data_IF_529398370147
#
_entry.id   IF_529398370147
#
_cell.length_a   1.000
_cell.length_b   1.000
_cell.length_c   1.000
_cell.angle_alpha   90.00
_cell.angle_beta   90.00
_cell.angle_gamma   90.00
#
_symmetry.space_group_name_H-M   'P 1'
#
loop_
_entity.id
_entity.type
_entity.pdbx_description
1 polymer ?
#
# COMPACT_ATOMS: atom_id res chain seq x y z
N UNK A 1 -91.41 53.94 23.38
CA UNK A 1 -90.38 52.78 23.54
C UNK A 1 -89.46 52.71 22.67
N UNK A 2 -88.15 52.96 22.91
CA UNK A 2 -87.11 52.76 22.27
C UNK A 2 -86.36 51.72 23.02
N UNK A 3 -85.83 50.84 22.03
CA UNK A 3 -84.88 49.79 22.54
C UNK A 3 -82.99 50.36 22.13
N UNK A 4 -82.45 50.16 22.86
CA UNK A 4 -81.10 50.64 22.64
C UNK A 4 -80.36 49.93 22.06
N UNK A 5 -80.30 49.43 21.16
CA UNK A 5 -78.85 48.63 20.91
C UNK A 5 -77.40 49.01 20.90
N UNK A 6 -76.85 48.23 22.10
CA UNK A 6 -75.68 47.97 22.39
C UNK A 6 -74.57 47.06 21.56
N UNK A 7 -73.41 48.14 20.51
CA UNK A 7 -72.71 47.84 19.55
C UNK A 7 -71.40 46.91 20.62
N UNK A 8 -71.83 45.78 20.52
CA UNK A 8 -70.56 44.94 21.33
C UNK A 8 -68.96 45.53 20.34
N UNK A 9 -68.00 46.15 21.18
CA UNK A 9 -66.75 46.51 20.63
C UNK A 9 -65.66 45.24 20.64
N UNK A 10 -65.27 44.60 19.08
CA UNK A 10 -65.27 43.52 18.72
C UNK A 10 -63.34 43.89 19.02
N UNK A 11 -63.02 43.17 19.60
CA UNK A 11 -61.62 43.04 20.27
C UNK A 11 -60.67 42.96 19.21
N UNK A 12 -60.26 43.59 18.88
CA UNK A 12 -58.80 43.35 17.52
C UNK A 12 -57.52 42.40 18.49
N UNK A 13 -57.63 41.46 17.75
CA UNK A 13 -56.80 40.25 18.51
C UNK A 13 -55.83 40.80 17.52
N UNK A 14 -54.43 41.24 18.24
CA UNK A 14 -53.19 41.83 17.56
C UNK A 14 -52.29 40.56 16.93
N UNK A 15 -52.30 40.33 16.12
CA UNK A 15 -51.27 39.16 15.45
C UNK A 15 -49.86 39.62 15.68
N UNK A 16 -49.63 38.60 16.73
CA UNK A 16 -48.05 38.55 17.03
C UNK A 16 -47.07 37.92 15.63
N UNK A 17 -46.49 38.75 15.31
CA UNK A 17 -45.47 37.86 14.07
C UNK A 17 -44.35 37.42 15.07
N UNK A 18 -44.55 36.00 15.29
CA UNK A 18 -43.22 35.18 15.66
C UNK A 18 -42.13 35.25 14.95
N UNK A 19 -41.48 36.24 15.25
CA UNK A 19 -39.91 36.02 14.10
C UNK A 19 -39.40 34.57 14.48
N UNK A 20 -39.48 33.82 14.10
CA UNK A 20 -38.39 32.50 14.35
C UNK A 20 -37.33 32.67 14.09
N UNK A 21 -36.29 32.70 15.31
CA UNK A 21 -34.64 33.04 15.00
C UNK A 21 -34.44 31.97 14.41
N UNK A 22 -33.81 32.04 13.25
CA UNK A 22 -32.85 30.55 13.07
C UNK A 22 -31.27 30.41 12.42
N UNK A 23 -30.83 31.63 13.46
CA UNK A 23 -29.37 31.50 13.70
C UNK A 23 -29.15 30.50 14.88
N UNK A 24 -29.57 29.53 15.16
CA UNK A 24 -29.33 28.19 16.03
C UNK A 24 -29.15 27.38 14.96
N UNK A 25 -30.85 27.40 14.28
CA UNK A 25 -30.58 26.37 13.04
C UNK A 25 -29.49 25.98 12.24
N UNK A 26 -28.94 27.51 11.74
CA UNK A 26 -27.93 27.97 11.17
C UNK A 26 -26.78 27.49 11.66
N UNK A 27 -26.66 27.50 12.66
CA UNK A 27 -25.11 27.01 13.47
C UNK A 27 -24.70 25.68 13.56
N UNK A 28 -26.12 24.83 13.78
CA UNK A 28 -26.16 23.45 13.94
C UNK A 28 -26.07 23.17 12.40
N UNK A 29 -25.79 23.30 11.43
CA UNK A 29 -25.93 22.96 10.03
C UNK A 29 -24.56 22.96 9.97
N UNK A 30 -24.00 24.58 10.16
CA UNK A 30 -22.68 24.92 9.99
C UNK A 30 -21.65 23.57 10.45
N UNK A 31 -21.98 23.54 11.98
CA UNK A 31 -21.39 22.42 12.32
C UNK A 31 -21.21 21.42 12.25
N UNK A 32 -22.27 20.67 11.46
CA UNK A 32 -22.67 19.17 10.94
C UNK A 32 -21.31 19.62 9.62
N UNK A 33 -21.92 20.26 8.95
CA UNK A 33 -21.08 20.26 7.40
C UNK A 33 -19.60 20.36 7.73
N UNK A 34 -19.16 21.26 8.90
CA UNK A 34 -17.70 20.92 9.14
C UNK A 34 -16.92 19.88 9.59
N UNK A 35 -18.14 19.34 10.39
CA UNK A 35 -17.48 18.12 11.18
C UNK A 35 -17.58 16.81 9.87
N UNK A 36 -18.73 16.87 9.00
CA UNK A 36 -18.61 15.84 7.80
C UNK A 36 -17.32 16.05 7.08
N UNK A 37 -16.66 17.63 6.19
CA UNK A 37 -15.67 17.87 5.82
C UNK A 37 -14.64 17.58 6.71
N UNK A 38 -14.50 17.50 8.12
CA UNK A 38 -13.05 16.63 8.67
C UNK A 38 -13.33 15.32 8.49
N UNK A 39 -14.15 14.78 8.66
CA UNK A 39 -14.20 13.81 8.58
C UNK A 39 -13.86 12.80 7.36
N UNK A 40 -14.51 13.05 6.44
CA UNK A 40 -14.03 13.07 4.48
C UNK A 40 -12.63 13.54 4.36
N UNK A 41 -12.07 14.67 4.82
CA UNK A 41 -11.25 15.10 4.57
C UNK A 41 -9.75 13.40 5.55
N UNK A 42 -9.99 13.12 6.66
CA UNK A 42 -9.64 12.34 7.38
C UNK A 42 -9.48 11.13 6.67
N UNK A 43 -10.42 10.76 6.03
CA UNK A 43 -10.86 9.42 5.62
C UNK A 43 -10.09 9.38 4.30
N UNK A 44 -9.29 9.80 3.73
CA UNK A 44 -8.12 9.17 2.62
C UNK A 44 -8.30 7.75 2.60
N UNK A 45 -8.46 7.38 1.79
CA UNK A 45 -8.19 5.99 1.66
C UNK A 45 -6.82 5.94 0.93
N UNK A 46 -5.62 5.39 1.74
CA UNK A 46 -4.35 5.07 1.15
C UNK A 46 -4.66 3.91 0.03
N UNK A 47 -4.88 4.07 -1.11
CA UNK A 47 -4.67 3.38 -2.64
C UNK A 47 -3.48 2.51 -2.28
N UNK A 48 -3.02 1.69 -2.73
CA UNK A 48 -2.07 1.16 -2.95
C UNK A 48 -2.10 1.14 -4.88
N UNK A 49 -1.13 1.80 -5.25
CA UNK A 49 -0.99 2.01 -6.50
C UNK A 49 -0.07 0.95 -6.96
N UNK A 50 -0.41 0.07 -6.98
CA UNK A 50 0.62 -1.42 -8.45
C UNK A 50 0.89 -0.25 -9.36
N UNK A 51 2.59 -0.06 -9.27
CA UNK A 51 3.46 0.31 -10.46
C UNK A 51 3.42 -0.56 -10.95
N UNK A 52 3.41 -0.96 -12.34
CA UNK A 52 3.87 -1.82 -13.47
C UNK A 52 5.39 -1.69 -13.80
N UNK A 53 5.99 -2.20 -13.78
CA UNK A 53 7.44 -1.41 -14.53
C UNK A 53 6.99 -1.07 -15.92
N UNK A 54 8.07 0.45 -16.11
CA UNK A 54 7.62 0.89 -17.36
C UNK A 54 8.82 0.32 -18.07
N UNK A 55 8.37 -0.56 -18.85
CA UNK A 55 9.34 -0.98 -20.76
C UNK A 55 10.45 0.02 -21.07
N UNK A 56 11.47 0.67 -20.41
CA UNK A 56 12.61 1.43 -21.25
C UNK A 56 12.63 0.84 -22.53
N UNK A 57 12.39 1.13 -23.60
CA UNK A 57 12.28 0.70 -24.81
C UNK A 57 13.82 0.98 -25.32
N UNK A 58 15.08 1.25 -24.53
CA UNK A 58 16.39 2.11 -25.33
C UNK A 58 17.36 1.01 -24.10
N UNK A 59 17.27 0.29 -23.68
CA UNK A 59 18.59 -0.78 -23.11
C UNK A 59 18.06 -2.34 -23.98
N UNK A 60 19.13 -2.73 -24.26
CA UNK A 60 19.54 -4.13 -25.05
C UNK A 60 18.54 -4.97 -23.54
N UNK A 61 17.44 -6.23 -24.08
CA UNK A 61 16.57 -6.89 -23.02
C UNK A 61 17.44 -7.31 -22.40
N UNK A 62 18.22 -7.83 -22.86
CA UNK A 62 19.21 -8.86 -22.08
C UNK A 62 20.00 -8.14 -20.90
N UNK A 63 20.68 -6.76 -21.04
CA UNK A 63 21.02 -6.15 -19.66
C UNK A 63 19.66 -5.37 -19.27
N UNK A 64 18.68 -5.12 -19.66
CA UNK A 64 17.84 -4.94 -18.40
C UNK A 64 16.99 -6.36 -17.57
N UNK A 65 17.40 -7.62 -17.92
CA UNK A 65 16.93 -8.68 -17.34
C UNK A 65 18.07 -8.66 -16.31
N UNK A 66 19.19 -8.59 -16.81
CA UNK A 66 20.06 -8.87 -15.70
C UNK A 66 20.53 -7.84 -14.66
N UNK A 67 20.03 -6.66 -14.67
CA UNK A 67 20.39 -5.61 -14.10
C UNK A 67 18.75 -5.52 -12.95
N UNK A 68 17.56 -5.50 -13.88
CA UNK A 68 16.18 -6.00 -13.24
C UNK A 68 16.74 -7.19 -12.04
N UNK A 69 16.88 -8.36 -12.63
CA UNK A 69 17.57 -9.47 -11.55
C UNK A 69 18.51 -9.42 -10.75
N UNK A 70 19.12 -8.48 -10.24
CA UNK A 70 19.82 -8.29 -9.35
C UNK A 70 19.21 -7.50 -8.37
N UNK A 71 18.15 -6.89 -8.51
CA UNK A 71 17.66 -5.63 -8.13
C UNK A 71 16.23 -6.24 -7.28
N UNK A 72 16.21 -7.60 -7.80
CA UNK A 72 14.68 -7.94 -7.71
C UNK A 72 14.42 -8.78 -6.16
N UNK A 73 14.17 -9.36 -5.38
CA UNK A 73 13.84 -9.90 -4.28
C UNK A 73 12.52 -10.50 -4.73
N UNK A 74 12.77 -11.82 -4.52
CA UNK A 74 11.30 -12.74 -4.18
C UNK A 74 10.98 -12.96 -2.71
N UNK A 75 9.98 -12.71 -2.33
CA UNK A 75 9.36 -12.98 -1.43
C UNK A 75 8.24 -14.55 -1.11
N UNK A 76 8.73 -15.49 -0.51
CA UNK A 76 7.80 -16.53 -0.69
C UNK A 76 6.89 -16.71 0.68
N UNK A 77 5.77 -17.04 0.74
CA UNK A 77 4.78 -16.41 2.43
C UNK A 77 4.32 -18.42 2.44
N UNK A 78 4.93 -18.78 3.14
CA UNK A 78 4.88 -20.51 3.59
C UNK A 78 3.81 -20.18 4.92
N UNK A 79 3.31 -21.29 5.27
CA UNK A 79 2.31 -21.99 6.10
C UNK A 79 2.83 -21.41 6.99
N UNK A 80 2.48 -21.10 8.32
CA UNK A 80 2.74 -20.97 9.88
C UNK A 80 3.60 -19.74 9.82
N UNK A 81 2.95 -18.83 9.43
CA UNK A 81 3.72 -17.27 9.35
C UNK A 81 4.99 -17.36 9.01
N UNK A 82 5.69 -18.09 8.28
CA UNK A 82 6.96 -18.42 7.36
C UNK A 82 7.03 -17.78 6.68
N UNK A 83 8.12 -17.12 6.44
CA UNK A 83 8.21 -15.94 5.37
C UNK A 83 9.82 -16.68 5.07
N UNK A 84 9.96 -16.47 3.88
CA UNK A 84 11.65 -16.61 3.02
C UNK A 84 11.58 -15.83 2.11
N UNK A 85 12.96 -15.47 2.01
CA UNK A 85 12.88 -14.35 0.60
C UNK A 85 14.43 -15.14 -0.17
N UNK A 86 14.77 -14.68 -1.17
CA UNK A 86 15.70 -14.61 -2.14
C UNK A 86 16.11 -13.52 -2.74
N UNK A 87 17.49 -13.35 -3.13
CA UNK A 87 17.91 -12.16 -3.79
C UNK A 87 18.08 -12.82 -5.36
N UNK A 88 17.80 -11.72 -6.27
CA UNK A 88 17.90 -12.08 -7.66
C UNK A 88 17.27 -13.62 -8.27
N UNK A 89 18.13 -14.22 -9.00
CA UNK A 89 17.79 -15.15 -9.56
C UNK A 89 18.28 -16.40 -8.50
N UNK A 90 16.82 -17.15 -8.34
CA UNK A 90 17.09 -18.59 -7.68
C UNK A 90 18.17 -19.76 -7.65
N UNK A 91 18.85 -20.25 -6.87
CA UNK A 91 19.44 -21.34 -7.09
C UNK A 91 18.89 -22.57 -6.66
N UNK A 92 18.13 -23.14 -7.60
CA UNK A 92 17.74 -24.46 -6.87
C UNK A 92 18.09 -25.72 -6.92
N UNK A 93 19.61 -26.01 -6.58
CA UNK A 93 20.37 -26.49 -6.80
C UNK A 93 20.86 -26.31 -5.32
N UNK A 94 20.92 -25.20 -4.77
CA UNK A 94 21.96 -24.60 -3.35
C UNK A 94 20.45 -24.04 -2.50
N UNK A 95 19.75 -25.27 -1.72
CA UNK A 95 19.01 -24.84 -0.71
C UNK A 95 19.55 -23.36 0.06
N UNK A 96 20.80 -23.14 0.43
CA UNK A 96 21.31 -22.16 1.13
C UNK A 96 20.50 -20.74 0.36
N UNK A 97 20.58 -20.84 -0.60
CA UNK A 97 20.27 -19.98 -1.46
C UNK A 97 19.11 -19.09 -0.88
N UNK A 98 18.21 -19.84 -0.59
CA UNK A 98 16.73 -19.36 0.11
C UNK A 98 17.38 -19.01 1.71
N UNK A 99 16.66 -18.03 2.01
CA UNK A 99 16.64 -17.22 3.64
C UNK A 99 15.30 -16.90 4.20
N UNK A 100 15.12 -17.51 5.34
CA UNK A 100 14.05 -17.43 6.38
C UNK A 100 14.19 -15.89 7.10
N UNK A 101 13.05 -15.37 6.86
CA UNK A 101 12.92 -14.24 7.61
C UNK A 101 11.43 -14.19 8.21
N UNK A 102 11.41 -12.95 9.24
CA UNK A 102 9.99 -13.00 10.01
C UNK A 102 9.61 -11.54 9.47
N UNK A 103 8.15 -11.64 9.48
CA UNK A 103 7.08 -10.12 9.16
C UNK A 103 7.83 -8.82 10.64
N UNK A 104 8.43 -8.93 11.09
CA UNK A 104 8.97 -8.08 12.45
C UNK A 104 9.18 -7.16 11.18
N UNK A 105 9.70 -6.10 11.90
CA UNK A 105 10.81 -4.69 11.78
C UNK A 105 12.35 -5.28 11.94
N UNK A 106 12.37 -6.17 12.33
CA UNK A 106 14.24 -6.60 12.58
C UNK A 106 14.24 -7.61 11.14
N UNK A 107 13.13 -8.15 10.86
CA UNK A 107 13.31 -8.68 9.85
C UNK A 107 13.20 -8.57 8.37
N UNK A 108 12.01 -8.86 7.86
CA UNK A 108 11.65 -8.13 6.23
C UNK A 108 12.15 -6.73 6.42
N UNK A 109 11.33 -5.98 6.90
CA UNK A 109 11.75 -4.12 7.02
C UNK A 109 13.32 -4.04 7.00
N UNK A 110 14.27 -4.68 7.83
CA UNK A 110 15.48 -3.98 7.86
C UNK A 110 16.02 -4.64 6.32
N UNK A 111 15.91 -6.11 5.68
CA UNK A 111 16.39 -6.35 4.64
C UNK A 111 15.90 -5.23 3.19
N UNK A 112 14.89 -4.89 3.42
CA UNK A 112 14.00 -3.89 2.52
C UNK A 112 14.35 -2.55 2.49
N UNK A 113 14.57 -2.25 3.77
CA UNK A 113 15.45 -0.97 3.80
C UNK A 113 16.63 -0.74 3.46
N UNK A 114 17.68 -1.92 3.42
CA UNK A 114 18.81 -2.03 3.19
C UNK A 114 19.05 -2.01 1.53
N UNK A 115 18.17 -2.39 1.03
CA UNK A 115 18.13 -2.38 -0.21
C UNK A 115 17.47 -0.94 -0.80
N UNK A 116 16.81 -0.29 -0.22
CA UNK A 116 15.78 0.85 -0.53
C UNK A 116 16.76 1.58 -0.10
N UNK A 117 17.95 1.85 0.66
CA UNK A 117 18.45 2.92 1.65
C UNK A 117 18.27 4.10 0.78
N UNK A 118 18.49 4.38 -0.62
CA UNK A 118 18.92 5.62 -1.47
C UNK A 118 17.14 6.30 -1.54
N UNK A 119 16.33 5.86 -2.09
CA UNK A 119 15.01 6.13 -2.43
C UNK A 119 14.68 6.73 -0.89
N UNK A 120 14.93 5.73 0.47
CA UNK A 120 14.50 6.10 1.25
C UNK A 120 15.10 7.22 2.24
N UNK A 121 15.98 7.56 1.59
CA UNK A 121 16.77 9.01 2.22
C UNK A 121 16.02 10.02 1.50
N UNK A 122 15.73 10.14 -0.22
CA UNK A 122 15.21 10.96 -1.05
C UNK A 122 13.73 11.60 -0.41
N UNK A 123 13.30 10.52 0.27
CA UNK A 123 11.55 10.43 0.62
C UNK A 123 11.84 11.34 1.81
N UNK A 124 12.74 10.59 2.39
CA UNK A 124 12.68 11.64 3.84
C UNK A 124 13.27 13.26 3.94
N UNK A 125 13.95 13.55 2.40
CA UNK A 125 14.21 14.40 2.36
C UNK A 125 13.12 15.10 1.92
N UNK A 126 12.34 14.80 1.15
CA UNK A 126 11.13 15.33 0.50
C UNK A 126 10.05 15.54 1.68
N UNK A 127 10.09 14.65 2.64
CA UNK A 127 9.17 15.03 4.03
C UNK A 127 9.57 16.24 4.46
N UNK A 128 10.62 16.57 4.93
CA UNK A 128 11.78 17.47 5.42
C UNK A 128 11.12 18.75 4.63
N UNK A 129 11.06 18.67 3.35
CA UNK A 129 10.93 19.97 2.59
C UNK A 129 9.19 20.05 2.22
N UNK A 130 8.33 19.27 2.54
CA UNK A 130 7.26 19.39 2.95
C UNK A 130 6.77 19.97 4.42
N UNK A 131 7.50 19.29 5.19
CA UNK A 131 7.32 19.91 6.35
C UNK A 131 7.64 21.63 6.82
N UNK A 132 8.61 21.81 5.76
CA UNK A 132 8.80 22.99 5.61
C UNK A 132 8.13 23.93 4.56
N UNK A 133 7.06 23.85 4.35
CA UNK A 133 5.70 24.35 3.38
C UNK A 133 7.07 24.67 2.38
N UNK A 134 8.25 24.20 1.63
CA UNK A 134 8.65 24.72 0.20
C UNK A 134 8.19 23.97 -1.01
N UNK A 135 7.38 22.79 -0.66
CA UNK A 135 6.90 22.30 -1.92
C UNK A 135 5.20 21.66 -1.19
N UNK A 136 4.22 21.89 -2.81
CA UNK A 136 3.17 22.08 -2.95
C UNK A 136 2.73 20.48 -2.27
N UNK A 137 1.13 20.34 -1.88
CA UNK A 137 0.96 18.63 -1.99
C UNK A 137 0.71 18.04 -3.34
N UNK A 138 0.41 18.82 -4.61
CA UNK A 138 0.57 18.13 -5.84
C UNK A 138 1.97 17.61 -6.03
N UNK A 139 2.96 18.53 -6.25
CA UNK A 139 4.03 18.29 -6.26
C UNK A 139 5.02 17.21 -5.48
N UNK A 140 4.29 17.16 -4.06
CA UNK A 140 5.15 16.04 -3.20
C UNK A 140 4.83 14.91 -3.62
N UNK A 141 3.31 14.68 -3.80
CA UNK A 141 2.91 13.37 -4.89
C UNK A 141 3.37 13.28 -5.69
N UNK A 142 3.41 13.66 -6.67
CA UNK A 142 4.82 13.29 -8.05
C UNK A 142 5.70 12.78 -8.06
N UNK A 143 6.64 13.79 -6.86
CA UNK A 143 8.09 13.57 -6.34
C UNK A 143 8.00 12.17 -5.76
N UNK A 144 6.95 11.83 -5.14
CA UNK A 144 6.69 10.69 -3.91
C UNK A 144 6.76 9.53 -5.07
N UNK A 145 5.87 9.66 -6.14
CA UNK A 145 5.83 8.31 -7.31
C UNK A 145 6.97 8.12 -8.00
N UNK A 146 7.48 9.34 -8.53
CA UNK A 146 8.91 8.98 -9.30
C UNK A 146 9.70 8.77 -8.10
N UNK A 147 10.53 9.20 -7.36
CA UNK A 147 10.92 8.31 -6.39
C UNK A 147 10.84 6.64 -5.99
N UNK A 148 9.37 6.41 -5.77
CA UNK A 148 9.02 5.12 -5.58
C UNK A 148 9.31 4.38 -6.91
N UNK A 149 9.03 4.60 -7.66
CA UNK A 149 8.86 3.78 -9.43
C UNK A 149 10.28 3.72 -9.84
N UNK A 150 11.12 4.61 -9.17
CA UNK A 150 12.46 5.29 -10.03
C UNK A 150 13.85 3.74 -10.59
N UNK A 151 14.47 4.12 -11.02
CA UNK A 151 15.21 2.99 -11.23
C UNK A 151 16.12 1.90 -10.28
N UNK A 152 17.12 2.81 -9.45
CA UNK A 152 17.28 2.42 -8.26
C UNK A 152 16.59 1.26 -6.90
N UNK A 153 15.10 2.01 -7.16
CA UNK A 153 14.20 1.02 -6.04
C UNK A 153 14.00 -0.30 -6.60
N UNK A 154 14.38 -1.07 -5.95
CA UNK A 154 14.43 -2.81 -5.92
C UNK A 154 12.97 -2.99 -6.63
N UNK A 155 12.73 -4.14 -7.30
CA UNK A 155 11.38 -4.65 -7.50
C UNK A 155 11.03 -5.86 -6.51
N UNK A 156 10.04 -6.25 -5.94
CA UNK A 156 9.60 -7.10 -5.10
C UNK A 156 8.48 -7.28 -5.20
N UNK A 157 8.96 -9.11 -5.72
CA UNK A 157 8.04 -10.37 -6.15
C UNK A 157 7.61 -11.18 -4.92
N UNK A 158 6.13 -10.92 -4.92
CA UNK A 158 5.66 -11.82 -3.59
C UNK A 158 5.06 -13.03 -4.67
N UNK A 159 5.19 -14.52 -4.07
CA UNK A 159 4.63 -15.56 -4.35
C UNK A 159 4.24 -16.10 -3.11
N UNK A 160 2.65 -16.93 -2.60
CA UNK A 160 2.28 -17.18 -2.06
C UNK A 160 1.95 -18.70 -2.59
N UNK A 161 2.06 -19.57 -1.19
CA UNK A 161 2.00 -20.91 -0.98
C UNK A 161 0.06 -20.73 -0.76
N UNK A 162 -0.34 -21.95 -1.19
CA UNK A 162 -1.40 -22.33 -0.59
C UNK A 162 -1.63 -22.66 0.61
N UNK A 163 -1.08 -23.11 1.52
CA UNK A 163 -0.91 -23.04 3.15
C UNK A 163 -0.41 -21.58 3.61
N UNK A 164 -0.78 -20.32 2.82
CA UNK A 164 -0.19 -18.96 3.50
C UNK A 164 -1.26 -18.61 3.58
N UNK A 165 -1.06 -17.62 4.60
CA UNK A 165 -2.74 -16.89 4.92
C UNK A 165 -2.97 -15.35 4.48
N UNK A 166 -4.13 -15.02 4.34
CA UNK A 166 -4.09 -13.80 3.73
C UNK A 166 -3.74 -12.65 4.34
N UNK A 167 -3.75 -12.69 5.81
CA UNK A 167 -2.54 -12.04 6.89
C UNK A 167 -1.40 -11.89 6.37
N UNK A 168 -0.47 -12.46 6.47
CA UNK A 168 0.60 -12.69 5.93
C UNK A 168 1.11 -11.80 4.77
N UNK A 169 0.02 -11.99 3.80
CA UNK A 169 0.19 -11.09 2.48
C UNK A 169 -0.04 -9.47 2.98
N UNK A 170 -0.86 -8.88 3.31
CA UNK A 170 -0.85 -7.66 3.92
C UNK A 170 -0.18 -7.34 4.63
N UNK A 171 0.60 -7.98 5.92
CA UNK A 171 1.96 -8.10 6.55
C UNK A 171 2.44 -7.72 5.49
N UNK A 172 3.32 -8.42 4.73
CA UNK A 172 4.00 -8.34 3.94
C UNK A 172 3.82 -6.92 2.84
N UNK A 173 2.78 -6.22 2.41
CA UNK A 173 2.51 -4.92 1.72
C UNK A 173 2.41 -3.68 2.20
N UNK A 174 2.13 -4.23 3.92
CA UNK A 174 2.01 -3.08 5.08
C UNK A 174 4.36 -2.97 4.83
N UNK A 175 4.83 -3.54 4.86
CA UNK A 175 6.18 -3.48 5.09
C UNK A 175 6.68 -3.05 4.04
N UNK A 176 6.16 -3.32 2.52
CA UNK A 176 6.61 -2.67 1.33
C UNK A 176 6.17 -1.00 1.69
N UNK A 177 4.70 -0.64 1.87
CA UNK A 177 4.96 0.63 2.62
C UNK A 177 5.55 1.27 3.52
N UNK A 178 5.48 1.25 3.97
CA UNK A 178 6.28 1.36 4.91
C UNK A 178 7.98 1.90 4.61
N UNK A 179 8.51 1.05 3.99
CA UNK A 179 9.68 0.79 3.06
C UNK A 179 9.68 2.14 2.14
N UNK A 180 8.87 2.29 1.72
CA UNK A 180 8.76 3.34 0.19
C UNK A 180 8.84 2.73 -0.78
N UNK A 181 8.44 1.26 -0.78
CA UNK A 181 8.82 0.10 -2.12
C UNK A 181 7.37 0.48 -3.05
N UNK A 182 7.64 1.02 -4.15
CA UNK A 182 6.34 1.16 -5.43
C UNK A 182 6.37 0.04 -6.34
N UNK A 183 7.60 -0.62 -6.63
CA UNK A 183 7.22 -2.01 -7.40
C UNK A 183 7.09 -2.93 -7.12
N UNK A 184 6.19 -3.69 -6.92
CA UNK A 184 6.14 -4.86 -6.78
C UNK A 184 4.91 -6.02 -7.25
N UNK A 185 4.97 -7.21 -7.38
CA UNK A 185 4.12 -7.87 -8.30
C UNK A 185 3.42 -9.23 -7.43
N UNK A 186 2.78 -9.39 -7.42
CA UNK A 186 1.96 -10.48 -6.84
C UNK A 186 1.68 -11.49 -7.87
N UNK A 187 2.29 -12.71 -7.70
CA UNK A 187 2.32 -14.12 -8.86
C UNK A 187 2.14 -15.59 -8.21
N UNK A 188 1.62 -16.59 -8.60
CA UNK A 188 1.52 -17.44 -7.98
C UNK A 188 2.77 -18.14 -7.75
N UNK A 189 2.82 -19.20 -6.94
CA UNK A 189 4.14 -19.86 -7.05
C UNK A 189 4.32 -20.91 -7.76
N UNK A 190 5.21 -21.02 -8.56
CA UNK A 190 5.95 -21.96 -9.10
C UNK A 190 6.41 -23.39 -8.03
N UNK A 191 6.32 -24.41 -8.99
CA UNK A 191 6.64 -25.86 -8.32
C UNK A 191 8.13 -26.02 -7.97
N UNK A 192 9.18 -25.25 -8.82
CA UNK A 192 10.12 -24.94 -8.65
C UNK A 192 10.42 -23.98 -6.92
N UNK A 193 9.71 -23.45 -6.57
CA UNK A 193 10.16 -22.50 -5.78
C UNK A 193 9.42 -23.20 -4.30
N UNK A 194 8.38 -23.96 -4.54
CA UNK A 194 7.59 -25.09 -3.76
C UNK A 194 8.72 -26.29 -3.27
N UNK A 195 9.13 -26.32 -4.42
CA UNK A 195 10.37 -27.37 -4.28
C UNK A 195 11.80 -26.94 -3.21
N UNK A 196 12.02 -25.79 -3.63
CA UNK A 196 13.55 -25.38 -2.81
C UNK A 196 12.88 -25.07 -1.20
N UNK A 197 11.27 -24.03 -1.74
CA UNK A 197 10.73 -24.59 0.48
C UNK A 197 11.00 -25.49 1.01
N UNK A 198 10.67 -26.36 0.52
CA UNK A 198 10.86 -28.11 0.68
C UNK A 198 12.08 -28.51 1.64
N UNK A 199 12.76 -28.21 0.20
CA UNK A 199 14.42 -28.75 0.19
C UNK A 199 15.35 -28.06 1.39
N UNK A 200 14.45 -26.90 1.84
CA UNK A 200 14.97 -26.02 3.27
C UNK A 200 14.82 -26.23 3.97
N UNK A 201 13.60 -26.79 4.10
CA UNK A 201 12.77 -27.81 5.59
C UNK A 201 13.10 -28.97 5.82
N UNK A 202 13.90 -29.72 4.72
CA UNK A 202 14.94 -30.77 5.00
C UNK A 202 16.28 -30.77 4.93
N UNK A 203 17.35 -29.43 4.57
CA UNK A 203 18.30 -28.79 4.93
C UNK A 203 19.06 -30.08 3.67
N UNK A 204 18.41 -29.90 2.64
CA UNK A 204 18.90 -30.39 1.61
C UNK A 204 18.89 -31.81 1.42
N UNK A 205 18.52 -32.75 2.01
CA UNK A 205 18.13 -34.17 1.81
C UNK A 205 17.45 -34.50 0.72
N UNK A 206 16.65 -33.84 0.00
CA UNK A 206 15.98 -34.24 -1.08
C UNK A 206 16.64 -34.06 -2.26
N UNK A 207 17.14 -35.31 -3.15
CA UNK A 207 17.64 -35.56 -4.24
C UNK A 207 17.20 -34.89 -5.46
N UNK A 208 18.07 -34.11 -6.59
CA UNK A 208 17.80 -33.50 -7.45
C UNK A 208 17.51 -34.61 -8.39
N UNK A 209 17.40 -35.74 -8.46
CA UNK A 209 17.54 -36.90 -9.21
C UNK A 209 15.67 -36.98 -9.55
N UNK A 210 14.74 -36.09 -8.99
CA UNK A 210 13.14 -36.74 -8.72
C UNK A 210 12.41 -35.55 -9.88
N UNK A 211 13.25 -33.96 -10.08
CA UNK A 211 12.81 -33.34 -10.16
C UNK A 211 12.81 -32.92 -12.13
N UNK A 212 11.94 -33.53 -13.28
CA UNK A 212 12.32 -33.10 -14.73
C UNK A 212 10.84 -32.05 -14.35
N UNK A 213 11.66 -30.36 -14.09
CA UNK A 213 11.21 -29.17 -13.77
C UNK A 213 11.16 -28.66 -15.51
N UNK A 214 10.03 -29.53 -16.18
CA UNK A 214 10.41 -28.48 -17.18
C UNK A 214 10.50 -26.83 -17.44
N UNK A 215 11.43 -27.31 -18.03
CA UNK A 215 11.66 -24.98 -18.11
C UNK A 215 10.12 -24.41 -18.61
N UNK A 216 9.55 -23.27 -17.83
CA UNK A 216 8.96 -22.52 -18.58
C UNK A 216 9.28 -22.20 -19.79
N UNK A 217 8.68 -23.18 -20.73
CA UNK A 217 8.53 -22.48 -22.38
C UNK A 217 7.99 -20.98 -22.49
N UNK A 218 9.25 -20.37 -22.91
CA UNK A 218 9.03 -18.97 -23.44
C UNK A 218 8.11 -18.85 -24.69
N UNK A 219 7.11 -18.21 -24.22
CA UNK A 219 5.77 -17.80 -25.29
C UNK A 219 6.22 -16.43 -25.52
#
# INVERSE_FOLDING_TARGET
VQESGKKGKGSKQKKMTVRVDFTPMVDMNMLLITFFMLCTTLSKPQTMEISMPSNDKNITEEQQSKVKASQAITLLLAGGDKLYYYEGEPNYKDYTSLKETSYNADGLRSILLKKNSVAVREVNELKKQKADLKISEEDYTKKLSEIKSGKDTPTVIIKATDDSSYKNLIDALDEMQICNIGKYVITDIVDADQFLIKNYDTKGDLSLSLIHISEPTRR
#
